data_IF_751645524852
#
_entry.id   IF_751645524852
#
_cell.length_a   1.000
_cell.length_b   1.000
_cell.length_c   1.000
_cell.angle_alpha   90.00
_cell.angle_beta   90.00
_cell.angle_gamma   90.00
#
_symmetry.space_group_name_H-M   'P 1'
#
loop_
_entity.id
_entity.type
_entity.pdbx_description
1 polymer ?
#
# COMPACT_ATOMS: atom_id res chain seq x y z
N UNK A 1 -25.73 -20.61 -20.50
CA UNK A 1 -25.70 -21.15 -19.40
C UNK A 1 -24.87 -22.85 -19.04
N UNK A 2 -24.86 -23.19 -19.72
CA UNK A 2 -24.35 -24.51 -19.44
C UNK A 2 -23.21 -24.67 -19.61
N UNK A 3 -22.23 -23.79 -20.48
CA UNK A 3 -20.99 -23.91 -19.92
C UNK A 3 -20.11 -23.54 -18.89
N UNK A 4 -20.92 -22.52 -17.84
CA UNK A 4 -20.55 -21.79 -16.93
C UNK A 4 -20.14 -22.68 -15.91
N UNK A 5 -20.61 -24.11 -15.34
CA UNK A 5 -20.03 -24.95 -14.27
C UNK A 5 -18.86 -25.15 -14.55
N UNK A 6 -18.28 -25.50 -15.96
CA UNK A 6 -16.86 -26.02 -16.24
C UNK A 6 -15.89 -25.23 -16.36
N UNK A 7 -16.39 -24.07 -16.45
CA UNK A 7 -15.18 -22.74 -16.30
C UNK A 7 -14.96 -22.50 -15.24
N UNK A 8 -16.22 -21.69 -14.41
CA UNK A 8 -16.18 -21.47 -12.53
C UNK A 8 -15.78 -22.43 -12.00
N UNK A 9 -16.38 -24.05 -11.85
CA UNK A 9 -15.93 -24.70 -10.93
C UNK A 9 -14.25 -25.15 -11.00
N UNK A 10 -13.76 -25.42 -11.58
CA UNK A 10 -12.17 -25.28 -11.13
C UNK A 10 -11.45 -24.47 -10.70
N UNK A 11 -12.19 -23.19 -10.79
CA UNK A 11 -11.02 -21.79 -9.90
C UNK A 11 -12.06 -21.70 -8.65
N UNK A 12 -13.62 -22.16 -8.56
CA UNK A 12 -13.91 -22.16 -7.42
C UNK A 12 -13.34 -23.25 -6.09
N UNK A 13 -13.23 -24.46 -6.91
CA UNK A 13 -12.80 -25.68 -6.03
C UNK A 13 -11.28 -25.05 -5.57
N UNK A 14 -10.47 -24.49 -5.96
CA UNK A 14 -9.08 -24.04 -6.29
C UNK A 14 -9.18 -22.71 -5.12
N UNK A 15 -10.15 -21.83 -5.19
CA UNK A 15 -10.09 -21.05 -4.06
C UNK A 15 -11.09 -21.43 -2.70
N UNK A 16 -12.15 -22.87 -2.56
CA UNK A 16 -12.73 -23.12 -1.70
C UNK A 16 -11.25 -23.80 -0.86
N UNK A 17 -10.34 -24.62 -1.88
CA UNK A 17 -9.34 -25.67 -1.13
C UNK A 17 -8.16 -24.36 -0.80
N UNK A 18 -7.82 -23.54 -1.24
CA UNK A 18 -6.39 -22.62 -1.42
C UNK A 18 -6.63 -21.67 -0.27
N UNK A 19 -7.87 -21.25 0.11
CA UNK A 19 -7.89 -19.99 0.50
C UNK A 19 -9.41 -19.97 2.08
N UNK A 20 -10.75 -20.00 1.61
CA UNK A 20 -12.15 -20.81 2.09
C UNK A 20 -11.74 -21.34 3.21
N UNK A 21 -11.26 -22.75 2.86
CA UNK A 21 -11.31 -23.57 4.00
C UNK A 21 -9.61 -23.18 4.97
N UNK A 22 -8.64 -23.11 4.61
CA UNK A 22 -8.11 -22.91 5.32
C UNK A 22 -8.35 -21.02 6.36
N UNK A 23 -8.79 -19.99 5.74
CA UNK A 23 -9.60 -18.99 6.41
C UNK A 23 -11.11 -19.22 7.67
N UNK A 24 -11.53 -20.41 7.00
CA UNK A 24 -12.47 -20.80 8.00
C UNK A 24 -11.65 -21.69 9.47
N UNK A 25 -10.89 -22.79 8.43
CA UNK A 25 -10.20 -23.38 9.83
C UNK A 25 -9.44 -22.38 10.65
N UNK A 26 -9.08 -21.01 10.16
CA UNK A 26 -7.85 -20.06 11.23
C UNK A 26 -9.01 -19.59 12.23
N UNK A 27 -10.04 -19.02 11.41
CA UNK A 27 -11.02 -18.66 12.66
C UNK A 27 -11.51 -19.72 13.56
N UNK A 28 -11.63 -20.65 13.43
CA UNK A 28 -12.15 -21.75 14.37
C UNK A 28 -11.21 -22.08 15.48
N UNK A 29 -9.44 -22.16 14.72
CA UNK A 29 -8.46 -22.38 15.65
C UNK A 29 -8.32 -21.16 16.31
N UNK A 30 -8.44 -19.96 16.00
CA UNK A 30 -8.46 -18.61 16.85
C UNK A 30 -8.80 -18.58 18.33
N UNK A 31 -10.20 -19.55 18.42
CA UNK A 31 -11.01 -20.11 19.21
C UNK A 31 -10.24 -21.14 20.36
N UNK A 32 -9.49 -21.96 20.03
CA UNK A 32 -8.69 -22.57 20.22
C UNK A 32 -7.45 -22.58 21.10
N UNK A 33 -7.79 -23.30 21.63
CA UNK A 33 -5.93 -23.85 22.18
C UNK A 33 -5.39 -24.84 21.59
N UNK A 34 -3.86 -24.94 21.02
CA UNK A 34 -3.77 -25.95 20.30
C UNK A 34 -2.21 -25.88 19.69
N UNK A 35 -1.50 -27.29 20.01
CA UNK A 35 -0.13 -27.51 19.64
C UNK A 35 0.18 -28.00 18.33
N UNK A 36 -1.21 -28.41 17.36
CA UNK A 36 -1.45 -29.15 16.41
C UNK A 36 -2.81 -29.09 15.95
N UNK A 37 -3.28 -28.73 14.90
CA UNK A 37 -4.13 -28.73 14.04
C UNK A 37 -5.30 -29.83 14.55
N UNK A 38 -5.13 -31.55 15.08
CA UNK A 38 -5.63 -32.14 15.75
C UNK A 38 -5.95 -32.30 17.52
N UNK A 39 -5.37 -31.62 17.96
CA UNK A 39 -5.15 -31.37 19.58
C UNK A 39 -5.68 -29.81 20.09
N UNK A 40 -7.06 -29.71 18.76
CA UNK A 40 -7.47 -28.07 19.51
C UNK A 40 -8.32 -28.68 20.41
N UNK A 41 -8.25 -27.20 21.41
CA UNK A 41 -9.38 -27.45 22.71
C UNK A 41 -9.69 -25.75 22.16
N UNK A 42 -11.48 -26.15 22.31
CA UNK A 42 -12.15 -24.67 22.50
C UNK A 42 -12.21 -24.06 23.68
N UNK A 43 -11.39 -22.99 23.88
CA UNK A 43 -11.18 -21.84 24.99
C UNK A 43 -12.22 -20.55 24.95
N UNK A 44 -12.87 -20.53 23.81
CA UNK A 44 -13.51 -19.41 23.48
C UNK A 44 -13.07 -18.20 23.31
N UNK A 45 -13.10 -17.33 23.63
CA UNK A 45 -12.35 -15.45 23.88
C UNK A 45 -11.18 -15.47 24.57
N UNK A 46 -10.59 -16.69 25.17
CA UNK A 46 -9.40 -16.49 26.13
C UNK A 46 -8.48 -16.09 25.29
N UNK A 47 -8.04 -16.68 24.05
CA UNK A 47 -6.82 -16.03 23.33
C UNK A 47 -6.70 -14.50 22.85
N UNK A 48 -8.12 -14.23 22.50
CA UNK A 48 -8.19 -12.49 22.33
C UNK A 48 -7.97 -11.78 23.67
N UNK A 49 -8.16 -12.18 24.61
CA UNK A 49 -8.13 -11.92 25.74
C UNK A 49 -6.77 -11.41 26.81
N UNK A 50 -5.90 -12.86 26.28
CA UNK A 50 -4.76 -12.67 26.62
C UNK A 50 -4.07 -11.79 25.47
N UNK A 51 -4.43 -11.46 24.44
CA UNK A 51 -3.60 -11.13 23.29
C UNK A 51 -3.96 -9.20 23.73
N UNK A 52 -4.99 -9.04 24.21
CA UNK A 52 -5.31 -7.21 24.69
C UNK A 52 -4.53 -7.48 26.31
N UNK A 53 -4.11 -8.22 26.50
CA UNK A 53 -3.12 -7.68 27.79
C UNK A 53 -2.05 -8.43 27.44
N UNK A 54 -1.56 -8.25 26.56
CA UNK A 54 0.26 -8.02 26.25
C UNK A 54 0.97 -6.94 25.45
N UNK A 55 1.48 -6.70 26.44
CA UNK A 55 2.35 -4.94 26.15
C UNK A 55 2.87 -5.23 24.96
N UNK A 56 3.20 -6.63 24.73
CA UNK A 56 4.59 -6.19 23.27
C UNK A 56 3.52 -6.49 21.81
N UNK A 57 2.17 -6.97 22.22
CA UNK A 57 1.68 -7.39 21.11
C UNK A 57 1.16 -5.35 20.86
N UNK A 58 0.54 -5.29 22.12
CA UNK A 58 -0.17 -3.54 21.64
C UNK A 58 0.77 -2.64 21.35
N UNK A 59 2.17 -2.71 21.94
CA UNK A 59 3.04 -1.92 21.11
C UNK A 59 3.35 -2.06 19.18
N UNK A 60 3.75 -3.76 19.32
CA UNK A 60 3.50 -4.27 17.48
C UNK A 60 2.20 -3.65 16.87
N UNK A 61 1.00 -3.70 17.41
CA UNK A 61 -0.09 -3.09 16.70
C UNK A 61 -0.43 -1.49 16.47
N UNK A 62 0.27 -0.90 17.50
CA UNK A 62 0.25 0.86 17.37
C UNK A 62 1.60 0.79 16.77
N UNK A 63 2.52 0.02 16.71
CA UNK A 63 3.47 0.47 15.22
C UNK A 63 3.24 -0.10 13.91
N UNK A 64 2.56 -0.88 14.22
CA UNK A 64 1.89 -0.78 12.37
C UNK A 64 1.05 -0.33 11.84
N UNK A 65 -0.04 0.38 12.97
CA UNK A 65 -0.92 0.85 12.54
C UNK A 65 -0.63 2.72 12.53
N UNK A 66 0.76 3.35 13.39
CA UNK A 66 1.04 4.48 12.57
C UNK A 66 2.12 4.21 11.50
N UNK A 67 2.64 3.56 11.23
CA UNK A 67 3.47 3.15 9.70
C UNK A 67 2.45 2.97 8.70
N UNK A 68 1.43 2.20 8.83
CA UNK A 68 0.51 2.33 7.71
C UNK A 68 -0.45 3.38 7.70
N UNK A 69 -0.70 4.35 8.76
CA UNK A 69 -0.87 5.66 8.19
C UNK A 69 -0.24 6.62 7.60
N UNK A 70 0.78 6.53 8.02
CA UNK A 70 2.12 7.31 7.30
C UNK A 70 2.59 7.00 6.29
N UNK A 71 2.54 5.75 6.09
CA UNK A 71 3.09 5.46 4.70
C UNK A 71 1.99 5.45 3.67
N UNK A 72 0.48 4.98 4.22
CA UNK A 72 -0.22 5.21 3.15
C UNK A 72 -0.51 7.30 2.53
N UNK A 73 -0.50 7.64 3.52
CA UNK A 73 -0.42 9.38 3.25
C UNK A 73 0.41 9.81 2.33
N UNK A 74 1.59 9.39 2.95
CA UNK A 74 2.54 9.96 2.32
C UNK A 74 2.99 9.05 0.80
N UNK A 75 3.31 8.07 0.63
CA UNK A 75 2.41 7.60 -1.26
C UNK A 75 2.19 8.28 -1.73
N UNK A 76 0.77 8.26 -1.23
CA UNK A 76 -0.65 9.00 -1.92
C UNK A 76 -0.61 10.34 -2.42
N UNK A 77 -0.01 10.91 -1.28
CA UNK A 77 0.71 12.57 -1.71
C UNK A 77 1.66 12.63 -2.24
N UNK A 78 2.64 12.03 -2.72
CA UNK A 78 3.69 11.89 -3.38
C UNK A 78 3.26 11.58 -4.76
N UNK A 79 2.82 10.41 -4.88
CA UNK A 79 2.48 9.50 -6.41
C UNK A 79 1.91 10.90 -7.15
N UNK A 80 0.60 11.42 -6.21
CA UNK A 80 -0.16 12.09 -6.71
C UNK A 80 0.34 13.43 -7.63
N UNK A 81 1.64 14.29 -6.54
CA UNK A 81 2.28 14.82 -6.98
C UNK A 81 3.10 14.91 -8.12
N UNK A 82 3.67 13.49 -8.61
CA UNK A 82 4.25 13.41 -9.49
C UNK A 82 3.86 13.15 -10.42
N UNK A 83 2.93 12.93 -10.73
CA UNK A 83 1.83 12.73 -11.64
C UNK A 83 0.63 13.72 -11.66
N UNK A 84 0.75 14.76 -11.21
CA UNK A 84 0.35 15.92 -11.40
C UNK A 84 1.53 16.77 -12.44
N UNK A 85 2.61 16.65 -12.26
CA UNK A 85 4.07 16.91 -12.62
C UNK A 85 4.21 16.34 -14.11
N UNK A 86 4.19 14.82 -13.96
CA UNK A 86 4.02 13.60 -15.01
C UNK A 86 2.92 13.80 -16.24
N UNK A 87 1.65 14.21 -16.14
CA UNK A 87 0.74 14.83 -16.72
C UNK A 87 1.02 16.09 -17.46
N UNK A 88 1.76 17.10 -17.26
CA UNK A 88 2.12 17.93 -18.21
C UNK A 88 3.54 17.71 -19.41
N UNK A 89 3.16 18.87 -20.33
CA UNK A 89 3.95 18.03 -21.43
C UNK A 89 5.73 18.42 -21.25
N UNK A 90 5.88 17.76 -20.27
CA UNK A 90 7.32 17.99 -20.38
C UNK A 90 8.45 16.56 -21.12
N UNK A 91 9.36 17.54 -21.76
CA UNK A 91 10.22 16.52 -22.26
C UNK A 91 10.77 15.52 -21.55
N UNK A 92 10.60 14.12 -21.99
CA UNK A 92 11.28 12.96 -21.51
C UNK A 92 10.17 12.24 -20.48
N UNK A 93 8.70 12.88 -20.70
CA UNK A 93 8.26 12.47 -19.34
C UNK A 93 7.92 10.44 -19.49
N UNK A 94 8.28 10.12 -19.94
CA UNK A 94 7.78 8.73 -20.56
C UNK A 94 9.91 8.02 -20.12
N UNK A 95 10.56 8.39 -19.70
CA UNK A 95 11.94 8.34 -19.37
C UNK A 95 11.43 8.00 -17.87
N UNK A 96 11.03 9.59 -17.03
CA UNK A 96 10.68 9.70 -15.77
C UNK A 96 9.84 8.44 -15.38
N UNK A 97 8.81 8.31 -16.10
CA UNK A 97 7.76 7.11 -15.80
C UNK A 97 8.28 5.52 -15.68
N UNK A 98 8.92 5.40 -16.12
CA UNK A 98 10.04 4.03 -16.35
C UNK A 98 10.51 3.97 -15.21
N UNK A 99 11.64 5.10 -14.77
CA UNK A 99 12.34 5.13 -13.76
C UNK A 99 12.07 4.92 -12.38
N UNK A 100 10.87 6.01 -12.16
CA UNK A 100 10.37 5.75 -10.80
C UNK A 100 9.12 4.56 -10.65
N UNK A 101 8.83 4.32 -11.76
CA UNK A 101 8.34 2.61 -11.95
C UNK A 101 9.19 1.40 -11.10
N UNK A 102 10.18 1.78 -11.89
CA UNK A 102 11.27 0.24 -11.73
C UNK A 102 11.69 -0.09 -10.34
N UNK A 103 11.62 0.59 -9.43
CA UNK A 103 11.63 -0.09 -7.99
C UNK A 103 10.62 -1.46 -7.52
N UNK A 104 9.49 -0.76 -8.04
CA UNK A 104 8.33 -1.51 -7.97
C UNK A 104 8.71 -3.36 -8.58
N UNK A 105 9.49 -3.34 -9.71
CA UNK A 105 9.61 -4.64 -10.38
C UNK A 105 11.02 -5.30 -9.30
N UNK A 106 11.60 -4.65 -8.05
CA UNK A 106 12.48 -5.57 -7.54
C UNK A 106 11.98 -6.25 -6.54
N UNK A 107 12.11 -7.72 -6.83
CA UNK A 107 11.68 -8.39 -5.49
C UNK A 107 12.10 -7.90 -3.86
N UNK A 108 11.28 -7.90 -3.17
CA UNK A 108 10.99 -7.91 -1.97
C UNK A 108 12.14 -7.89 -1.04
N UNK A 109 12.54 -9.01 -1.04
CA UNK A 109 13.68 -9.65 -0.17
C UNK A 109 15.37 -8.95 -0.57
N UNK A 110 15.35 -8.70 -2.13
CA UNK A 110 16.78 -8.20 -2.38
C UNK A 110 16.54 -6.74 -2.09
N UNK A 111 15.19 -5.76 -2.28
CA UNK A 111 14.99 -4.51 -2.28
C UNK A 111 15.03 -4.35 -0.45
N UNK A 112 15.30 -5.07 0.41
CA UNK A 112 15.29 -4.91 1.72
C UNK A 112 16.71 -4.94 2.37
N UNK A 113 17.20 -6.07 2.13
CA UNK A 113 18.93 -6.11 1.79
C UNK A 113 19.49 -5.07 1.35
N UNK A 114 19.11 -4.62 0.50
CA UNK A 114 19.81 -3.45 -0.36
C UNK A 114 19.87 -2.51 0.04
N UNK A 115 18.40 -2.10 0.57
CA UNK A 115 18.09 -0.76 1.70
C UNK A 115 18.65 -0.59 2.77
N UNK A 116 19.12 -1.83 3.65
CA UNK A 116 19.17 -1.97 4.39
C UNK A 116 21.16 -2.08 4.96
N UNK A 117 21.57 -2.52 3.44
CA UNK A 117 23.36 -1.82 3.54
C UNK A 117 23.25 -0.35 3.28
N UNK A 118 22.51 0.21 2.31
CA UNK A 118 22.26 1.55 2.47
C UNK A 118 22.07 2.61 3.16
N UNK A 119 21.57 2.28 4.22
CA UNK A 119 20.85 3.15 5.29
C UNK A 119 21.69 2.87 6.22
N UNK A 120 22.23 1.19 6.80
CA UNK A 120 23.15 1.30 7.72
C UNK A 120 25.00 2.11 7.39
N UNK A 121 24.96 1.80 6.17
CA UNK A 121 26.03 2.64 5.64
C UNK A 121 26.03 4.23 5.59
N UNK A 122 25.01 4.81 5.57
CA UNK A 122 24.80 6.11 5.80
C UNK A 122 24.76 6.37 7.52
N UNK A 123 24.15 5.56 8.04
CA UNK A 123 23.64 5.73 9.77
C UNK A 123 25.19 5.40 10.26
N UNK A 124 25.95 5.32 9.96
CA UNK A 124 27.49 4.28 10.23
C UNK A 124 28.23 5.14 10.09
N UNK A 125 28.21 6.44 9.52
CA UNK A 125 28.68 7.54 9.20
C UNK A 125 28.51 8.32 10.91
N UNK A 126 27.60 8.19 11.64
CA UNK A 126 26.94 8.84 12.60
C UNK A 126 26.99 8.03 13.82
N UNK A 127 27.67 6.40 13.49
CA UNK A 127 28.12 5.78 14.68
C UNK A 127 26.37 5.05 14.85
N UNK A 128 25.47 5.12 14.14
CA UNK A 128 24.38 4.57 14.18
C UNK A 128 24.29 3.44 13.51
N UNK A 129 22.89 2.61 13.57
CA UNK A 129 22.65 1.84 12.50
C UNK A 129 20.93 1.79 12.99
N UNK A 130 20.31 1.06 11.79
CA UNK A 130 18.65 1.03 11.93
C UNK A 130 18.26 0.32 13.09
N UNK A 131 18.81 -0.53 13.83
CA UNK A 131 18.17 -0.85 14.56
C UNK A 131 18.51 -0.22 16.22
N UNK A 132 19.36 0.46 16.37
CA UNK A 132 20.18 1.81 17.40
C UNK A 132 18.60 2.13 18.00
N UNK A 133 17.76 2.78 17.24
CA UNK A 133 16.45 3.17 18.07
C UNK A 133 15.47 2.72 17.05
N UNK A 134 13.93 2.10 17.73
CA UNK A 134 12.69 2.22 16.80
C UNK A 134 12.52 2.86 15.68
N UNK A 135 13.35 4.28 15.76
CA UNK A 135 12.80 6.08 15.19
C UNK A 135 13.38 5.59 13.65
N UNK A 136 15.10 4.74 14.06
CA UNK A 136 15.33 5.01 12.27
C UNK A 136 15.19 3.73 11.79
N UNK A 137 14.61 2.53 12.80
CA UNK A 137 14.02 1.47 11.77
C UNK A 137 12.88 2.13 11.10
N UNK A 138 11.68 2.37 11.97
CA UNK A 138 10.41 3.52 11.19
C UNK A 138 10.77 3.76 10.16
N UNK A 139 11.96 5.09 10.12
CA UNK A 139 12.23 6.15 9.14
C UNK A 139 12.42 5.34 7.82
N UNK A 140 13.61 4.49 8.48
CA UNK A 140 13.91 3.81 6.93
C UNK A 140 12.96 2.84 6.34
N UNK A 141 12.19 1.85 7.11
CA UNK A 141 10.75 1.33 6.21
C UNK A 141 10.14 2.33 5.56
N UNK A 142 9.88 3.63 6.04
CA UNK A 142 9.10 4.47 5.62
C UNK A 142 9.52 5.10 4.66
N UNK A 143 10.83 5.28 3.94
CA UNK A 143 11.49 5.56 2.91
C UNK A 143 11.47 4.52 1.89
N UNK A 144 12.01 3.12 2.28
CA UNK A 144 11.90 1.94 1.39
C UNK A 144 10.83 1.79 1.19
N UNK A 145 9.24 1.99 1.44
CA UNK A 145 8.14 1.73 1.31
C UNK A 145 7.79 3.06 0.08
N UNK A 146 8.34 4.00 0.51
CA UNK A 146 7.79 5.12 -0.67
C UNK A 146 8.19 5.35 -1.90
N UNK A 147 9.94 4.94 -2.14
CA UNK A 147 10.23 4.79 -2.80
C UNK A 147 9.91 3.50 -3.83
N UNK A 148 9.54 2.67 -3.32
CA UNK A 148 9.22 1.58 -4.18
C UNK A 148 7.67 1.51 -4.21
N UNK A 149 7.06 2.46 -3.68
CA UNK A 149 5.58 1.85 -4.11
C UNK A 149 4.94 3.74 -4.91
N UNK A 150 5.38 4.77 -4.88
CA UNK A 150 5.30 5.91 -5.53
C UNK A 150 5.11 5.66 -6.63
N UNK A 151 6.17 5.20 -7.39
CA UNK A 151 6.29 5.11 -9.15
C UNK A 151 4.52 3.98 -9.01
N UNK A 152 4.57 2.79 -8.44
CA UNK A 152 2.93 2.26 -9.21
C UNK A 152 1.94 3.05 -8.96
N UNK A 153 1.93 3.80 -7.66
CA UNK A 153 1.08 4.53 -7.59
C UNK A 153 0.22 5.88 -8.51
N UNK A 154 1.90 6.46 -9.01
CA UNK A 154 1.76 7.57 -10.28
C UNK A 154 1.29 6.77 -11.12
N UNK A 155 1.76 5.76 -11.47
CA UNK A 155 0.92 5.45 -12.92
C UNK A 155 -0.79 5.47 -12.98
N UNK A 156 -1.26 5.26 -11.52
CA UNK A 156 -2.46 4.58 -11.54
C UNK A 156 -3.21 6.59 -11.68
N UNK A 157 -2.27 7.19 -10.78
CA UNK A 157 -2.88 8.56 -10.84
C UNK A 157 -2.80 8.90 -12.20
N UNK A 158 -1.58 9.36 -13.31
CA UNK A 158 -1.70 9.84 -14.36
C UNK A 158 -2.91 9.51 -15.15
N UNK A 159 -3.43 8.25 -15.25
CA UNK A 159 -4.34 7.45 -15.86
C UNK A 159 -5.97 8.30 -15.34
N UNK A 160 -5.67 8.59 -14.09
CA UNK A 160 -6.82 9.81 -13.33
C UNK A 160 -6.81 10.80 -14.39
N UNK A 161 -5.43 11.66 -13.94
CA UNK A 161 -5.66 12.77 -14.44
C UNK A 161 -5.98 13.06 -15.95
N UNK A 162 -5.56 11.69 -16.84
CA UNK A 162 -5.31 11.89 -18.62
C UNK A 162 -7.15 11.75 -18.67
N UNK A 163 -7.49 11.06 -17.52
CA UNK A 163 -9.00 10.71 -18.27
C UNK A 163 -10.09 11.89 -17.56
N UNK A 164 -9.59 13.46 -17.01
CA UNK A 164 -10.54 14.33 -16.42
C UNK A 164 -10.84 14.91 -18.30
N UNK A 165 -11.88 15.06 -18.29
CA UNK A 165 -12.14 16.11 -19.96
C UNK A 165 -12.22 16.97 -19.94
N UNK A 166 -10.83 17.38 -21.04
CA UNK A 166 -10.58 19.04 -21.20
C UNK A 166 -11.85 19.92 -21.15
N UNK A 167 -12.76 19.93 -21.52
CA UNK A 167 -14.16 21.13 -21.58
C UNK A 167 -14.37 21.21 -19.80
N UNK A 168 -14.02 20.61 -19.33
CA UNK A 168 -14.57 20.91 -17.71
C UNK A 168 -13.15 21.88 -17.11
N UNK A 169 -11.77 21.53 -17.72
CA UNK A 169 -10.79 22.48 -17.14
C UNK A 169 -11.19 23.53 -17.79
N UNK A 170 -11.87 23.91 -19.43
CA UNK A 170 -11.47 24.85 -19.95
C UNK A 170 -12.49 25.82 -19.36
N UNK A 171 -14.01 25.43 -19.16
CA UNK A 171 -14.92 25.96 -18.52
C UNK A 171 -14.87 26.62 -17.31
N UNK A 172 -13.86 25.83 -16.03
CA UNK A 172 -13.25 26.10 -15.05
C UNK A 172 -12.38 27.37 -15.50
N UNK A 173 -11.16 27.43 -16.32
CA UNK A 173 -10.55 28.57 -16.28
C UNK A 173 -10.67 30.06 -16.75
N UNK A 174 -12.38 29.52 -18.03
CA UNK A 174 -13.48 30.84 -18.30
C UNK A 174 -14.11 30.99 -17.14
N UNK A 175 -14.64 30.47 -16.16
CA UNK A 175 -15.24 30.96 -14.80
C UNK A 175 -13.89 31.17 -13.92
N UNK A 176 -13.09 31.53 -14.21
CA UNK A 176 -11.85 32.21 -13.75
C UNK A 176 -11.36 31.20 -12.40
N UNK A 177 -11.53 30.45 -12.43
CA UNK A 177 -10.62 29.41 -11.38
C UNK A 177 -8.82 29.50 -11.72
N UNK A 178 -8.48 30.11 -10.55
CA UNK A 178 -6.95 29.64 -10.51
C UNK A 178 -6.72 28.30 -10.05
N UNK A 179 -5.57 28.02 -10.36
CA UNK A 179 -4.81 26.31 -10.10
C UNK A 179 -5.37 25.69 -8.73
N UNK A 180 -5.23 26.57 -8.03
CA UNK A 180 -5.79 25.64 -6.44
C UNK A 180 -6.75 25.41 -6.48
N UNK A 181 -8.08 26.46 -7.35
CA UNK A 181 -9.56 25.79 -6.97
C UNK A 181 -9.45 24.80 -8.34
N UNK A 182 -9.05 25.04 -9.50
CA UNK A 182 -8.91 23.77 -10.31
C UNK A 182 -8.81 22.36 -9.90
N UNK A 183 -7.63 22.65 -9.08
CA UNK A 183 -6.91 21.21 -8.15
C UNK A 183 -8.07 21.30 -7.31
N UNK A 184 -8.51 21.90 -6.23
CA UNK A 184 -9.46 21.18 -5.27
C UNK A 184 -11.17 20.77 -5.84
N UNK A 185 -11.38 21.71 -6.77
CA UNK A 185 -13.03 21.41 -7.49
C UNK A 185 -12.82 20.21 -8.55
N UNK A 186 -12.05 20.44 -9.23
CA UNK A 186 -12.40 19.77 -10.64
C UNK A 186 -11.36 18.22 -10.52
N UNK A 187 -10.20 18.64 -10.49
CA UNK A 187 -9.10 17.74 -10.64
C UNK A 187 -8.88 16.66 -9.55
N UNK A 188 -9.56 16.71 -8.25
CA UNK A 188 -9.04 16.00 -6.74
C UNK A 188 -10.54 15.03 -6.94
N UNK A 189 -12.00 15.81 -7.34
CA UNK A 189 -13.37 15.07 -6.95
C UNK A 189 -12.84 14.24 -8.29
N UNK A 190 -12.59 14.45 -9.71
CA UNK A 190 -12.37 13.52 -10.87
C UNK A 190 -11.39 13.07 -10.76
N UNK A 191 -10.35 12.99 -9.74
CA UNK A 191 -9.45 11.99 -9.97
C UNK A 191 -9.92 10.73 -8.23
N UNK A 192 -11.10 11.34 -7.96
CA UNK A 192 -11.25 10.29 -6.03
C UNK A 192 -11.26 8.60 -6.36
N UNK A 193 -11.78 8.40 -7.92
CA UNK A 193 -11.85 6.82 -8.23
C UNK A 193 -10.43 6.55 -8.11
N UNK A 194 -9.37 6.94 -8.50
CA UNK A 194 -7.96 6.42 -8.63
C UNK A 194 -7.28 6.86 -7.31
N UNK A 195 -8.06 7.87 -6.68
CA UNK A 195 -7.79 8.10 -4.93
C UNK A 195 -7.88 6.90 -4.62
N UNK A 196 -9.30 6.46 -4.33
CA UNK A 196 -10.04 5.15 -3.33
C UNK A 196 -8.92 3.92 -3.73
N UNK A 197 -8.71 3.83 -5.26
CA UNK A 197 -7.81 2.48 -5.61
C UNK A 197 -6.35 2.90 -4.85
N UNK A 198 -5.78 3.97 -4.99
CA UNK A 198 -4.49 4.01 -5.06
C UNK A 198 -4.27 3.96 -2.96
N UNK A 199 -5.67 4.36 -2.58
CA UNK A 199 -5.52 3.85 -1.09
C UNK A 199 -5.78 2.64 -0.72
N UNK A 200 -6.33 1.91 -0.77
CA UNK A 200 -6.73 0.61 -1.11
C UNK A 200 -5.45 -0.36 -1.36
N UNK A 201 -4.84 -0.27 -2.23
CA UNK A 201 -3.42 -1.08 -2.83
C UNK A 201 -2.69 -0.55 -1.60
N UNK A 202 -2.22 1.04 -1.17
CA UNK A 202 -1.55 1.17 -0.28
C UNK A 202 -1.53 0.34 1.06
N UNK A 203 -2.45 0.35 0.91
CA UNK A 203 -3.28 0.03 2.46
C UNK A 203 -2.91 -1.49 2.45
N UNK A 204 -3.09 -2.41 1.66
CA UNK A 204 -3.21 -3.87 1.29
C UNK A 204 -1.87 -4.48 1.71
N UNK A 205 -0.86 -3.52 0.84
CA UNK A 205 0.62 -3.57 0.64
C UNK A 205 1.55 -3.01 1.85
N UNK A 206 1.03 -2.24 2.73
CA UNK A 206 1.64 -1.39 3.90
C UNK A 206 1.29 -2.18 5.23
#
# INVERSE_FOLDING_TARGET
KRYFPVFVLPTLIAFTIGFLAPFVLGVYLSFCKFTTVTDARFIGLGNYAKILGDGDFLHSLWFTALFTIVTVLLINIFAFAVAMLLTKKIKGTNIFRTVFFMPNLIGGIVLGYVWQLLLNGILAHFQKTLTYSSKYGFWGLVILMLWQQIGYMMIIYISGIQNIPGELIEAAEIDGANKVQLLRYVTIPMVMPSITICTFLTLTNG
#
